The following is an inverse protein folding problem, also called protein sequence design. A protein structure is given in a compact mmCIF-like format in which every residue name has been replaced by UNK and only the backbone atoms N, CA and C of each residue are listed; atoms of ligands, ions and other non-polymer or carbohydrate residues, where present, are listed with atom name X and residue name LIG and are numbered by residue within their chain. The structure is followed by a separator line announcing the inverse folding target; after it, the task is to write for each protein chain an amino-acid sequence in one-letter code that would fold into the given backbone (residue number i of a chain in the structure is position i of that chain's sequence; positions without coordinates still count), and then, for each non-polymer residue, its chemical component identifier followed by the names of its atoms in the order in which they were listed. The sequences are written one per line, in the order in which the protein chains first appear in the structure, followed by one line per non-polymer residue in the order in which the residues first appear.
data_IF_497085253552
#
_entry.id   IF_497085253552
#
_cell.length_a   1.000
_cell.length_b   1.000
_cell.length_c   1.000
_cell.angle_alpha   90.00
_cell.angle_beta   90.00
_cell.angle_gamma   90.00
#
_symmetry.space_group_name_H-M   'P 1'
#
loop_
_entity.id
_entity.type
_entity.pdbx_description
1 polymer ?
#
# COMPACT_ATOMS: atom_id res chain seq x y z
N UNK A 1 -22.43 3.44 -5.29
CA UNK A 1 -23.04 2.98 -6.53
C UNK A 1 -22.26 1.31 -6.75
N UNK A 2 -22.94 0.36 -7.51
CA UNK A 2 -22.34 -0.85 -8.04
C UNK A 2 -21.73 -0.43 -9.28
N UNK A 3 -21.03 -1.07 -9.52
CA UNK A 3 -20.55 -1.23 -10.70
C UNK A 3 -20.26 0.28 -11.87
N UNK A 4 -19.43 0.49 -10.91
CA UNK A 4 -19.04 2.05 -11.43
C UNK A 4 -17.58 2.74 -11.20
N UNK A 5 -17.07 3.20 -12.51
CA UNK A 5 -15.37 3.41 -12.08
C UNK A 5 -15.59 5.21 -12.31
N UNK A 6 -14.95 5.66 -11.28
CA UNK A 6 -14.77 7.48 -11.74
C UNK A 6 -13.52 7.69 -12.81
N UNK A 7 -14.27 8.84 -12.93
CA UNK A 7 -13.60 8.76 -14.40
C UNK A 7 -12.43 9.95 -14.45
N UNK A 8 -13.02 11.11 -13.87
CA UNK A 8 -12.77 12.38 -13.81
C UNK A 8 -13.19 13.36 -12.70
N UNK A 9 -12.37 14.02 -11.60
CA UNK A 9 -13.14 15.19 -10.90
C UNK A 9 -13.48 16.42 -11.38
N UNK A 10 -14.56 17.01 -11.89
CA UNK A 10 -14.82 18.19 -12.13
C UNK A 10 -14.76 19.19 -11.00
N UNK A 11 -14.17 20.66 -11.03
CA UNK A 11 -14.19 21.12 -10.78
C UNK A 11 -14.31 22.64 -10.90
N UNK A 12 -14.73 23.91 -10.55
CA UNK A 12 -14.34 25.65 -10.76
C UNK A 12 -14.10 26.49 -9.79
N UNK A 13 -13.30 27.01 -10.15
CA UNK A 13 -12.75 28.24 -8.72
C UNK A 13 -11.88 27.54 -7.49
N UNK A 14 -11.02 26.38 -7.61
CA UNK A 14 -10.96 25.69 -7.03
C UNK A 14 -11.65 24.81 -6.04
N UNK A 15 -13.22 25.10 -6.49
CA UNK A 15 -14.09 24.36 -5.51
C UNK A 15 -14.37 22.98 -6.32
N UNK A 16 -14.39 21.44 -5.58
CA UNK A 16 -15.05 20.12 -6.57
C UNK A 16 -16.51 20.52 -6.76
N UNK A 17 -17.13 20.13 -8.38
CA UNK A 17 -18.37 20.59 -8.26
C UNK A 17 -19.18 19.06 -9.66
N UNK A 18 -18.24 18.01 -9.20
CA UNK A 18 -18.87 17.01 -10.00
C UNK A 18 -18.22 15.93 -9.66
N UNK A 19 -18.43 14.29 -9.65
CA UNK A 19 -17.55 13.47 -9.90
C UNK A 19 -18.27 12.59 -11.49
N UNK A 20 -17.46 12.83 -12.40
CA UNK A 20 -17.73 11.64 -13.43
C UNK A 20 -17.53 10.53 -13.55
N UNK A 21 -17.99 10.05 -13.77
CA UNK A 21 -18.09 8.52 -13.66
C UNK A 21 -18.45 7.62 -15.09
N UNK A 22 -18.32 6.13 -15.04
CA UNK A 22 -18.76 5.38 -16.12
C UNK A 22 -19.03 4.10 -15.39
N UNK A 23 -20.41 3.32 -16.22
CA UNK A 23 -20.80 2.02 -15.74
C UNK A 23 -20.22 0.76 -16.12
N UNK A 24 -19.43 -0.15 -15.43
CA UNK A 24 -18.87 -1.17 -15.47
C UNK A 24 -19.52 -2.52 -16.14
N UNK A 25 -19.18 -3.69 -16.07
CA UNK A 25 -19.54 -4.86 -16.40
C UNK A 25 -18.15 -5.35 -15.97
N UNK A 26 -18.69 -6.77 -15.21
CA UNK A 26 -17.51 -7.85 -14.38
C UNK A 26 -16.85 -8.35 -15.79
N UNK A 27 -15.64 -8.43 -16.43
CA UNK A 27 -14.77 -9.24 -17.05
C UNK A 27 -14.83 -10.35 -16.58
N UNK A 28 -14.19 -11.49 -18.09
CA UNK A 28 -13.81 -12.44 -17.66
C UNK A 28 -13.06 -13.16 -16.05
N UNK A 29 -13.21 -14.09 -15.58
CA UNK A 29 -11.96 -14.28 -14.21
C UNK A 29 -11.11 -14.80 -14.58
N UNK A 30 -9.97 -13.79 -14.05
CA UNK A 30 -8.14 -14.28 -14.06
C UNK A 30 -7.99 -15.27 -13.56
N UNK A 31 -7.05 -15.87 -13.42
CA UNK A 31 -6.43 -17.31 -13.02
C UNK A 31 -6.69 -17.51 -11.49
N UNK A 32 -7.10 -16.37 -10.70
CA UNK A 32 -7.20 -16.59 -9.43
C UNK A 32 -9.03 -16.41 -9.14
N UNK A 33 -9.51 -16.34 -9.95
CA UNK A 33 -10.77 -16.09 -9.95
C UNK A 33 -11.68 -15.11 -10.25
N UNK A 34 -10.38 -13.64 -10.11
CA UNK A 34 -11.00 -12.06 -9.60
C UNK A 34 -10.94 -11.93 -11.06
N UNK A 35 -12.92 -10.79 -11.12
CA UNK A 35 -13.23 -10.47 -12.01
C UNK A 35 -12.70 -9.05 -11.84
N UNK A 36 -11.99 -8.35 -13.50
CA UNK A 36 -11.71 -6.76 -13.13
C UNK A 36 -13.06 -6.49 -13.88
N UNK A 37 -13.58 -5.30 -13.39
CA UNK A 37 -14.23 -4.24 -14.02
C UNK A 37 -14.17 -3.56 -15.21
N UNK A 38 -14.78 -3.87 -16.28
CA UNK A 38 -14.72 -3.50 -17.53
C UNK A 38 -15.57 -1.93 -17.95
N UNK A 39 -14.67 -1.09 -18.30
CA UNK A 39 -16.11 0.22 -18.69
C UNK A 39 -16.68 -0.28 -19.45
N UNK A 40 -17.89 0.08 -19.93
CA UNK A 40 -19.03 0.75 -20.59
C UNK A 40 -19.29 1.94 -21.65
N UNK A 41 -18.80 2.31 -22.91
CA UNK A 41 -18.45 3.25 -23.44
C UNK A 41 -19.84 4.02 -23.77
N UNK A 42 -20.26 5.10 -23.76
CA UNK A 42 -21.42 5.81 -23.38
C UNK A 42 -22.28 5.18 -22.41
N UNK A 43 -22.05 5.02 -21.29
CA UNK A 43 -22.97 5.27 -20.28
C UNK A 43 -21.91 6.41 -19.19
N UNK A 44 -21.24 7.05 -19.74
CA UNK A 44 -20.97 8.41 -18.64
C UNK A 44 -22.05 9.13 -17.87
N UNK A 45 -21.31 9.95 -16.54
CA UNK A 45 -22.02 10.51 -16.07
C UNK A 45 -21.81 10.83 -14.64
N UNK A 46 -22.21 12.31 -14.48
CA UNK A 46 -21.55 13.19 -13.77
C UNK A 46 -22.69 13.01 -12.09
N UNK A 47 -21.83 13.04 -11.28
CA UNK A 47 -22.40 13.08 -9.82
C UNK A 47 -22.07 14.63 -9.23
N UNK A 48 -23.33 15.21 -9.17
CA UNK A 48 -23.09 16.24 -8.60
C UNK A 48 -22.43 16.00 -6.63
N UNK A 49 -21.79 16.41 -6.80
CA UNK A 49 -20.96 16.37 -5.30
C UNK A 49 -19.72 17.37 -5.41
N UNK A 50 -20.14 18.23 -3.38
CA UNK A 50 -19.13 18.73 -3.79
C UNK A 50 -17.31 18.86 -2.62
N UNK A 51 -17.61 17.32 -2.71
CA UNK A 51 -16.09 16.64 -2.12
C UNK A 51 -16.12 15.17 -2.47
N UNK A 52 -14.32 15.11 -2.80
CA UNK A 52 -14.44 13.50 -3.47
C UNK A 52 -13.41 13.26 -2.38
N UNK A 53 -13.38 11.74 -2.00
CA UNK A 53 -12.43 11.30 -0.63
C UNK A 53 -11.85 10.25 -1.56
N UNK A 54 -10.31 10.58 -1.89
CA UNK A 54 -9.87 9.38 -2.30
C UNK A 54 -9.02 8.14 -1.23
N UNK A 55 -9.69 7.27 -1.16
CA UNK A 55 -9.43 6.05 -0.06
C UNK A 55 -8.65 4.60 -0.80
N UNK A 56 -8.14 4.85 -2.25
CA UNK A 56 -7.85 3.61 -3.39
C UNK A 56 -6.64 3.40 -2.97
N UNK A 57 -6.11 2.25 -2.07
CA UNK A 57 -4.82 1.84 -1.76
C UNK A 57 -3.99 2.90 -1.16
N UNK A 58 -2.65 1.95 -1.38
CA UNK A 58 -1.32 2.45 -1.01
C UNK A 58 -0.15 1.96 -1.89
N UNK A 59 0.62 2.70 -2.27
CA UNK A 59 2.03 2.32 -3.39
C UNK A 59 3.24 2.55 -2.27
N UNK A 60 4.29 1.45 -2.10
CA UNK A 60 5.62 1.52 -1.44
C UNK A 60 6.48 2.91 -1.80
N UNK A 61 6.89 3.54 -0.99
CA UNK A 61 7.42 4.64 -2.04
C UNK A 61 9.42 4.09 -1.19
N UNK A 62 9.86 3.34 -2.45
CA UNK A 62 10.69 2.45 -2.48
C UNK A 62 11.81 3.47 -2.63
N UNK A 63 12.03 4.69 -3.29
CA UNK A 63 12.78 5.51 -3.44
C UNK A 63 14.45 5.55 -2.18
N UNK A 64 13.35 6.58 -1.45
CA UNK A 64 14.27 6.06 0.00
C UNK A 64 14.98 4.94 0.61
N UNK A 65 14.37 4.05 0.42
CA UNK A 65 14.81 2.59 0.79
C UNK A 65 15.94 2.15 0.06
N UNK A 66 15.52 2.33 -1.18
CA UNK A 66 16.74 1.58 -2.16
C UNK A 66 18.24 2.56 -1.94
N UNK A 67 18.40 3.88 -1.35
CA UNK A 67 19.89 4.75 -1.21
C UNK A 67 20.16 3.74 -0.54
N UNK A 68 19.49 2.89 0.84
CA UNK A 68 19.93 2.32 2.17
C UNK A 68 20.95 1.10 1.85
N UNK A 69 22.17 1.40 1.79
CA UNK A 69 22.70 0.13 1.83
C UNK A 69 22.64 -0.99 2.13
N UNK A 70 22.39 -2.55 2.02
CA UNK A 70 21.89 -3.73 2.69
C UNK A 70 20.12 -3.45 2.94
N UNK A 71 19.69 -2.59 3.01
CA UNK A 71 18.24 -2.89 2.62
C UNK A 71 17.43 -3.76 0.88
N UNK A 72 17.23 -4.34 1.62
CA UNK A 72 16.49 -4.89 0.19
C UNK A 72 15.13 -5.17 0.23
N UNK A 73 14.36 -5.12 -0.95
CA UNK A 73 13.10 -4.90 -1.17
C UNK A 73 12.70 -6.64 -2.12
N UNK A 74 11.03 -6.68 -1.84
CA UNK A 74 10.76 -7.50 -2.32
C UNK A 74 9.77 -6.86 -3.65
N UNK A 75 9.94 -7.93 -4.96
CA UNK A 75 9.18 -7.69 -6.05
C UNK A 75 7.82 -6.45 -5.93
N UNK A 76 7.35 -6.38 -4.84
CA UNK A 76 6.22 -5.73 -4.27
C UNK A 76 6.51 -4.03 -3.88
N UNK A 77 7.50 -3.93 -3.90
CA UNK A 77 8.64 -3.15 -2.97
C UNK A 77 8.52 -3.18 -1.58
N UNK A 78 7.97 -4.19 -0.71
CA UNK A 78 7.74 -4.46 0.38
C UNK A 78 9.37 -4.57 0.88
N UNK A 79 9.62 -4.03 2.27
CA UNK A 79 11.06 -4.57 2.86
C UNK A 79 11.32 -5.89 3.07
N UNK A 80 12.44 -6.40 2.65
CA UNK A 80 12.93 -7.65 3.20
C UNK A 80 13.60 -8.01 4.63
N UNK A 81 13.14 -8.57 5.40
CA UNK A 81 13.34 -8.69 6.85
C UNK A 81 13.81 -10.55 7.15
N UNK A 82 14.32 -10.52 8.06
CA UNK A 82 14.42 -12.04 9.04
C UNK A 82 13.76 -11.94 10.16
N UNK A 83 13.66 -12.83 10.78
CA UNK A 83 12.37 -13.61 11.25
C UNK A 83 12.32 -12.41 13.07
N UNK A 84 13.66 -11.98 13.09
CA UNK A 84 13.57 -10.39 14.15
C UNK A 84 13.43 -9.46 13.36
N UNK A 85 12.65 -9.53 12.36
CA UNK A 85 12.23 -8.12 11.82
C UNK A 85 13.65 -7.46 11.48
N UNK A 86 14.75 -7.60 11.54
CA UNK A 86 16.19 -6.91 11.18
C UNK A 86 16.31 -7.12 9.22
N UNK A 87 16.47 -5.95 8.83
CA UNK A 87 17.01 -6.02 7.58
C UNK A 87 18.29 -6.43 7.41
N UNK A 88 18.97 -6.49 6.12
CA UNK A 88 20.09 -6.97 5.89
C UNK A 88 21.26 -5.56 5.93
N UNK A 89 21.00 -4.54 6.10
CA UNK A 89 21.21 -3.82 6.94
C UNK A 89 21.22 -3.92 8.80
N UNK A 90 22.22 -4.42 9.32
CA UNK A 90 21.99 -4.60 11.19
C UNK A 90 21.48 -3.07 11.62
N UNK A 91 21.62 -2.22 11.17
CA UNK A 91 20.97 -0.89 11.80
C UNK A 91 19.86 -0.75 11.43
N UNK A 92 19.12 -1.71 10.93
CA UNK A 92 17.79 -0.99 10.17
C UNK A 92 16.61 -2.46 10.68
N UNK A 93 15.11 -2.06 11.33
CA UNK A 93 14.52 -2.77 11.70
C UNK A 93 13.11 -2.45 11.17
N UNK A 94 12.55 -3.07 10.04
CA UNK A 94 10.98 -2.76 9.60
C UNK A 94 9.83 -3.37 9.78
N UNK A 95 8.84 -2.96 9.79
CA UNK A 95 7.45 -3.96 10.47
C UNK A 95 6.43 -3.11 9.65
N UNK A 96 5.43 -4.04 9.91
CA UNK A 96 3.93 -3.56 9.57
C UNK A 96 3.82 -3.34 8.15
N UNK A 97 3.17 -2.57 7.24
CA UNK A 97 2.72 -2.30 5.94
C UNK A 97 3.99 -2.72 5.42
N UNK A 98 4.99 -2.00 5.31
CA UNK A 98 6.48 -1.68 5.03
C UNK A 98 6.76 -3.60 4.66
N UNK A 99 6.41 -4.13 5.22
CA UNK A 99 7.15 -5.64 4.81
C UNK A 99 5.68 -6.44 4.89
N UNK A 100 4.76 -6.32 5.30
CA UNK A 100 3.93 -7.36 4.91
C UNK A 100 3.19 -7.28 3.53
N UNK A 101 3.01 -5.62 3.23
CA UNK A 101 2.19 -4.70 1.54
C UNK A 101 1.07 -4.27 2.45
N UNK A 102 0.76 -3.99 3.51
CA UNK A 102 -0.85 -3.34 4.03
C UNK A 102 -1.59 -4.54 4.46
N UNK A 103 -1.88 -4.61 5.93
CA UNK A 103 -2.80 -5.41 6.31
C UNK A 103 -3.55 -4.79 7.02
N UNK A 104 -4.10 -5.25 8.30
CA UNK A 104 -5.02 -4.59 9.48
C UNK A 104 -4.12 -4.48 10.33
N UNK A 105 -4.88 -3.05 11.24
CA UNK A 105 -4.18 -2.15 12.27
C UNK A 105 -3.19 -3.23 13.40
N UNK A 106 -3.81 -4.11 13.47
CA UNK A 106 -3.63 -5.44 14.79
C UNK A 106 -2.34 -6.27 14.35
N UNK A 107 -2.05 -6.30 12.69
CA UNK A 107 -1.16 -7.24 11.97
C UNK A 107 0.23 -6.20 12.45
N UNK A 108 -0.04 -4.65 12.01
CA UNK A 108 0.76 -3.57 12.58
C UNK A 108 1.65 -3.62 13.63
N UNK A 109 0.22 -3.52 14.44
CA UNK A 109 0.97 -3.38 15.85
C UNK A 109 1.61 -4.83 16.99
N UNK A 110 0.90 -5.73 16.16
CA UNK A 110 1.88 -7.37 16.60
C UNK A 110 3.33 -7.45 15.66
N UNK A 111 3.22 -6.74 14.68
CA UNK A 111 4.62 -6.91 13.75
C UNK A 111 5.61 -5.94 14.65
N UNK A 112 4.88 -4.52 14.93
CA UNK A 112 6.32 -3.79 15.12
C UNK A 112 6.45 -4.02 16.93
N UNK A 113 5.58 -4.56 17.43
CA UNK A 113 5.84 -5.60 18.99
C UNK A 113 7.11 -6.48 18.76
N UNK A 114 6.97 -7.31 17.72
CA UNK A 114 7.74 -8.27 17.28
C UNK A 114 8.78 -7.61 16.99
N UNK A 115 9.47 -6.46 15.99
CA UNK A 115 10.64 -5.73 15.58
C UNK A 115 11.19 -4.99 16.77
N UNK A 116 10.19 -4.31 17.77
CA UNK A 116 10.54 -3.77 19.11
C UNK A 116 11.68 -5.20 19.86
N UNK A 117 11.17 -6.29 20.00
CA UNK A 117 11.36 -7.27 20.45
C UNK A 117 13.33 -7.70 20.04
N UNK A 118 12.95 -7.58 18.85
CA UNK A 118 14.36 -7.96 17.68
C UNK A 118 15.30 -7.20 18.07
N UNK A 119 14.76 -6.10 18.11
CA UNK A 119 15.98 -5.36 18.29
C UNK A 119 16.77 -4.88 19.83
N UNK A 120 15.60 -5.02 20.62
CA UNK A 120 16.01 -5.51 21.59
C UNK A 120 17.08 -6.48 21.85
N UNK A 121 16.81 -7.88 21.53
CA UNK A 121 17.43 -8.80 21.49
C UNK A 121 19.07 -8.69 20.81
N UNK A 122 19.14 -7.95 20.22
CA UNK A 122 20.08 -6.99 19.06
C UNK A 122 21.22 -6.25 19.58
N UNK A 123 20.40 -5.05 20.64
CA UNK A 123 21.52 -4.22 21.21
C UNK A 123 21.73 -5.36 22.55
N UNK A 124 21.30 -6.32 23.49
CA UNK A 124 21.35 -6.49 24.41
C UNK A 124 22.91 -8.18 23.61
N UNK A 125 22.67 -8.26 22.66
CA UNK A 125 24.01 -9.27 21.96
C UNK A 125 24.86 -8.84 22.96
N UNK A 126 25.91 -9.31 22.89
CA UNK A 126 27.72 -9.20 22.67
C UNK A 126 28.06 -8.95 21.75
N UNK A 127 28.28 -7.69 21.47
CA UNK A 127 29.08 -7.50 20.01
C UNK A 127 30.46 -7.56 20.01
N UNK A 128 31.10 -8.71 19.81
CA UNK A 128 32.27 -9.20 19.53
C UNK A 128 33.02 -7.62 19.10
N UNK A 129 34.39 -7.83 19.56
CA UNK A 129 35.48 -6.53 19.21
C UNK A 129 35.64 -6.86 17.99
N UNK A 130 35.71 -5.95 17.19
CA UNK A 130 36.11 -5.44 15.53
C UNK A 130 37.64 -5.46 16.30
#
# INVERSE_FOLDING_TARGET
LWQTLPVCIGGSEGAVTGLECVRTELGPPDEKGRRTPVPLAGTEFVLDVEMVVRAVGQQPVTQILRGIKGVELHSKGTVKVNERHQTGNPKYFAAGDCTNGGKEVVDAVAEGMAAASGLDAWLGAPRGKK
#
